data_IF_186855852561
#
_entry.id   IF_186855852561
#
_cell.length_a   1.000
_cell.length_b   1.000
_cell.length_c   1.000
_cell.angle_alpha   90.00
_cell.angle_beta   90.00
_cell.angle_gamma   90.00
#
_symmetry.space_group_name_H-M   'P 1'
#
loop_
_entity.id
_entity.type
_entity.pdbx_description
1 polymer ?
#
# COMPACT_ATOMS: atom_id res chain seq x y z
N UNK A 1 16.88 4.40 61.74
CA UNK A 1 16.72 5.00 60.29
C UNK A 1 17.38 4.27 59.09
N UNK A 2 18.11 3.59 59.79
CA UNK A 2 19.33 2.27 58.63
C UNK A 2 18.11 1.38 58.47
N UNK A 3 17.53 0.69 59.22
CA UNK A 3 16.80 -0.41 59.46
C UNK A 3 15.61 -0.17 58.02
N UNK A 4 14.89 0.91 58.37
CA UNK A 4 13.88 1.58 57.59
C UNK A 4 14.10 1.60 55.91
N UNK A 5 15.15 1.99 55.28
CA UNK A 5 15.85 1.63 53.63
C UNK A 5 15.89 0.41 53.60
N UNK A 6 16.98 -0.22 55.03
CA UNK A 6 17.16 -1.54 54.08
C UNK A 6 15.23 -2.09 53.88
N UNK A 7 14.78 -2.54 54.62
CA UNK A 7 12.98 -3.04 54.14
C UNK A 7 12.91 -2.26 52.62
N UNK A 8 12.84 -1.22 52.02
CA UNK A 8 12.28 -0.37 51.00
C UNK A 8 13.25 -1.06 49.99
N UNK A 9 14.75 -0.95 50.48
CA UNK A 9 15.26 -1.72 49.29
C UNK A 9 14.66 -3.57 48.91
N UNK A 10 15.05 -4.20 50.28
CA UNK A 10 14.27 -5.71 49.84
C UNK A 10 12.38 -5.76 49.40
N UNK A 11 11.72 -4.78 49.60
CA UNK A 11 10.66 -4.99 48.72
C UNK A 11 10.56 -4.52 47.30
N UNK A 12 11.79 -3.53 47.25
CA UNK A 12 11.63 -3.17 46.18
C UNK A 12 11.95 -4.44 44.76
N UNK A 13 13.28 -5.17 45.57
CA UNK A 13 13.93 -6.60 44.69
C UNK A 13 12.82 -7.49 45.00
N UNK A 14 11.84 -7.74 45.94
CA UNK A 14 10.59 -8.61 46.04
C UNK A 14 10.21 -8.37 44.38
N UNK A 15 9.49 -6.98 44.97
CA UNK A 15 8.65 -6.61 43.61
C UNK A 15 8.82 -6.47 41.83
N UNK A 16 10.42 -6.19 41.93
CA UNK A 16 11.08 -6.63 40.93
C UNK A 16 11.22 -8.21 40.32
N UNK A 17 11.29 -8.99 41.47
CA UNK A 17 11.39 -10.58 41.33
C UNK A 17 9.92 -11.71 40.85
N UNK A 18 8.61 -10.38 41.32
CA UNK A 18 7.30 -11.29 41.40
C UNK A 18 7.26 -10.66 39.94
N UNK A 19 7.29 -9.61 39.60
CA UNK A 19 7.33 -8.99 38.29
C UNK A 19 7.57 -9.66 37.10
N UNK A 20 8.99 -9.84 37.20
CA UNK A 20 9.80 -10.51 36.05
C UNK A 20 9.21 -12.45 36.14
N UNK A 21 9.15 -12.90 37.28
CA UNK A 21 8.18 -14.32 37.32
C UNK A 21 7.23 -14.03 36.52
N UNK A 22 6.12 -12.99 37.36
CA UNK A 22 4.84 -12.96 36.09
C UNK A 22 4.87 -12.66 34.60
N UNK A 23 6.16 -11.94 34.11
CA UNK A 23 6.18 -11.99 32.95
C UNK A 23 6.58 -13.23 32.35
N UNK A 24 7.92 -13.82 33.09
CA UNK A 24 8.28 -15.07 32.31
C UNK A 24 6.79 -16.10 32.20
N UNK A 25 6.04 -16.45 33.29
CA UNK A 25 4.97 -17.38 32.93
C UNK A 25 4.05 -16.91 31.78
N UNK A 26 3.83 -15.00 31.89
CA UNK A 26 2.72 -14.81 30.72
C UNK A 26 3.38 -15.10 29.48
N UNK A 27 4.84 -15.06 29.01
CA UNK A 27 5.27 -15.14 27.89
C UNK A 27 5.43 -16.58 27.76
N UNK A 28 5.81 -17.58 28.45
CA UNK A 28 5.59 -18.87 28.43
C UNK A 28 4.37 -19.44 28.07
N UNK A 29 3.12 -18.75 28.62
CA UNK A 29 1.45 -18.88 28.72
C UNK A 29 1.33 -18.92 27.98
N UNK A 30 1.69 -18.01 26.54
CA UNK A 30 1.30 -17.31 25.30
C UNK A 30 2.12 -17.80 24.33
N UNK A 31 3.54 -18.49 24.71
CA UNK A 31 4.21 -18.82 23.40
C UNK A 31 3.47 -20.40 23.60
N UNK A 32 3.00 -20.87 24.79
CA UNK A 32 2.04 -22.24 24.60
C UNK A 32 0.66 -22.87 23.83
N UNK A 33 0.11 -21.31 23.96
CA UNK A 33 -1.21 -21.25 23.06
C UNK A 33 -0.80 -21.11 21.84
N UNK A 34 -0.40 -21.26 21.34
CA UNK A 34 0.23 -20.81 19.67
C UNK A 34 0.70 -21.88 18.83
N UNK A 35 0.51 -23.27 19.72
CA UNK A 35 0.52 -24.74 18.75
C UNK A 35 -1.44 -24.84 18.10
N UNK A 36 -1.13 -24.52 16.83
CA UNK A 36 -2.12 -24.63 15.72
C UNK A 36 -2.88 -25.94 15.83
N UNK A 37 -3.95 -26.45 16.83
CA UNK A 37 -4.36 -27.83 16.45
C UNK A 37 -3.69 -28.45 15.45
N UNK A 38 -3.26 -29.29 15.65
CA UNK A 38 -3.13 -30.90 14.43
C UNK A 38 -4.35 -31.52 14.13
N UNK A 39 -5.17 -30.78 13.32
CA UNK A 39 -6.55 -31.51 12.90
C UNK A 39 -6.20 -31.79 11.35
N UNK A 40 -5.02 -32.69 11.40
CA UNK A 40 -5.41 -33.22 9.88
C UNK A 40 -4.36 -35.03 10.32
N UNK A 41 -5.34 -36.33 10.43
CA UNK A 41 -4.60 -36.92 10.71
C UNK A 41 -3.75 -37.85 9.38
N UNK A 42 -2.68 -38.32 9.59
CA UNK A 42 -2.02 -39.27 8.11
C UNK A 42 -3.27 -39.47 7.54
N UNK A 43 -3.36 -38.94 6.32
CA UNK A 43 -3.44 -39.41 4.76
C UNK A 43 -2.97 -38.85 3.79
N UNK A 44 -1.76 -38.69 3.40
CA UNK A 44 -1.30 -38.38 2.04
C UNK A 44 0.26 -38.45 1.88
N UNK A 45 0.49 -39.58 1.07
CA UNK A 45 1.73 -39.79 0.77
C UNK A 45 2.38 -38.45 0.26
N UNK A 46 3.70 -38.14 0.46
CA UNK A 46 4.22 -36.71 -0.38
C UNK A 46 4.15 -36.65 -1.79
N UNK A 47 3.41 -35.96 -2.35
CA UNK A 47 2.92 -35.78 -3.80
C UNK A 47 4.40 -34.33 -4.15
N UNK A 48 5.11 -34.67 -5.16
CA UNK A 48 5.96 -33.56 -5.09
C UNK A 48 5.78 -32.13 -5.32
N UNK A 49 6.23 -31.62 -4.39
CA UNK A 49 5.89 -30.23 -3.58
C UNK A 49 4.93 -29.28 -4.41
N UNK A 50 3.83 -29.42 -5.15
CA UNK A 50 3.78 -28.00 -5.84
C UNK A 50 4.27 -26.82 -5.28
N UNK A 51 5.22 -26.38 -5.87
CA UNK A 51 5.79 -24.75 -5.29
C UNK A 51 4.27 -24.36 -5.47
N UNK A 52 4.25 -23.56 -4.43
CA UNK A 52 3.15 -22.18 -4.55
C UNK A 52 3.71 -21.15 -5.74
N UNK A 53 3.71 -21.39 -6.63
CA UNK A 53 3.98 -20.13 -7.50
C UNK A 53 3.60 -18.93 -6.79
N UNK A 54 4.51 -18.06 -5.92
CA UNK A 54 3.72 -16.66 -5.75
C UNK A 54 3.99 -15.93 -6.74
N UNK A 55 3.05 -15.69 -7.32
CA UNK A 55 2.65 -14.58 -8.38
C UNK A 55 3.23 -13.27 -8.16
N UNK A 56 3.88 -12.63 -9.28
CA UNK A 56 3.99 -11.05 -8.91
C UNK A 56 3.47 -10.10 -8.02
N UNK A 57 3.99 -9.24 -7.58
CA UNK A 57 3.17 -8.07 -6.46
C UNK A 57 1.81 -9.27 -5.62
N UNK A 58 2.08 -10.45 -5.63
CA UNK A 58 0.93 -11.45 -4.97
C UNK A 58 -0.18 -11.09 -5.59
N UNK A 59 -0.68 -11.31 -6.87
CA UNK A 59 -1.87 -11.18 -7.58
C UNK A 59 -2.37 -12.56 -7.50
N UNK A 60 -3.67 -12.09 -7.75
CA UNK A 60 -4.36 -13.80 -7.81
C UNK A 60 -4.27 -14.33 -8.58
N UNK A 61 -3.64 -13.74 -9.95
CA UNK A 61 -3.74 -14.84 -11.28
C UNK A 61 -2.12 -14.30 -11.28
N UNK A 62 -1.29 -15.17 -12.37
CA UNK A 62 -0.43 -14.91 -12.81
C UNK A 62 -0.40 -13.94 -14.12
N UNK A 63 0.78 -12.77 -14.69
CA UNK A 63 0.21 -12.38 -15.92
C UNK A 63 0.77 -13.47 -17.01
N UNK A 64 0.86 -13.28 -18.29
CA UNK A 64 1.27 -13.66 -19.24
C UNK A 64 2.78 -13.03 -19.55
N UNK A 65 3.68 -13.91 -20.02
CA UNK A 65 5.25 -13.53 -20.09
C UNK A 65 5.26 -11.68 -20.76
N UNK A 66 4.23 -11.44 -21.90
CA UNK A 66 4.12 -10.44 -22.46
C UNK A 66 3.56 -9.28 -21.76
N UNK A 67 3.21 -9.29 -20.44
CA UNK A 67 2.92 -8.46 -19.41
C UNK A 67 3.52 -8.25 -18.31
N UNK A 68 3.72 -7.30 -17.58
CA UNK A 68 3.68 -6.83 -16.36
C UNK A 68 2.93 -6.84 -15.64
N UNK A 69 3.12 -6.91 -14.36
CA UNK A 69 2.28 -7.48 -13.21
C UNK A 69 2.53 -6.15 -12.30
N UNK A 70 1.04 -5.46 -12.16
CA UNK A 70 0.80 -4.68 -11.14
C UNK A 70 -0.13 -4.48 -9.78
N UNK A 71 0.32 -3.81 -9.05
CA UNK A 71 -0.61 -3.60 -7.95
C UNK A 71 -0.74 -2.49 -7.05
N UNK A 72 -1.20 -1.97 -6.98
CA UNK A 72 -1.66 -0.50 -6.35
C UNK A 72 -2.90 -0.48 -5.22
N UNK A 73 -2.44 -0.11 -4.20
CA UNK A 73 -3.31 0.48 -3.07
C UNK A 73 -3.20 1.68 -2.45
N UNK A 74 -4.57 2.54 -2.35
CA UNK A 74 -4.87 3.58 -2.08
C UNK A 74 -4.17 3.65 -0.33
N UNK A 75 -4.11 4.70 0.06
CA UNK A 75 -4.34 5.08 1.60
C UNK A 75 -5.46 4.78 1.90
N UNK A 76 -5.49 4.08 3.71
CA UNK A 76 -6.52 3.97 4.50
C UNK A 76 -6.93 5.04 5.17
N UNK A 77 -7.99 6.36 5.14
CA UNK A 77 -7.83 7.70 5.37
C UNK A 77 -6.32 8.29 6.21
N UNK A 78 -6.19 8.65 7.03
CA UNK A 78 -4.53 9.33 7.03
C UNK A 78 -3.77 8.84 7.99
N UNK A 79 -4.27 7.46 8.17
CA UNK A 79 -3.53 6.33 9.14
C UNK A 79 -2.43 5.53 8.45
N UNK A 80 -2.80 5.11 7.54
CA UNK A 80 -1.74 3.85 6.36
C UNK A 80 -1.91 4.68 4.74
N UNK A 81 -0.45 4.82 5.05
CA UNK A 81 -0.15 4.79 3.40
C UNK A 81 -0.12 4.07 2.04
N UNK A 82 -0.50 4.68 1.05
CA UNK A 82 -0.24 3.74 -0.03
C UNK A 82 0.92 2.62 -0.24
N UNK A 83 0.26 1.92 -0.95
CA UNK A 83 1.18 1.02 -1.44
C UNK A 83 1.25 0.61 -3.15
N UNK A 84 2.41 0.24 -3.52
CA UNK A 84 2.75 0.32 -5.17
C UNK A 84 3.46 -0.82 -5.34
N UNK A 85 3.21 -2.22 -5.83
CA UNK A 85 3.87 -2.61 -6.51
C UNK A 85 4.12 -3.12 -8.07
N UNK A 86 5.28 -3.29 -8.63
CA UNK A 86 5.31 -3.19 -10.01
C UNK A 86 6.40 -4.84 -10.31
N UNK A 87 6.08 -5.42 -11.32
CA UNK A 87 7.07 -6.75 -11.24
C UNK A 87 7.64 -7.34 -10.24
N UNK A 88 6.88 -8.15 -8.97
CA UNK A 88 7.28 -7.98 -7.75
C UNK A 88 8.03 -7.07 -7.07
N UNK A 89 8.62 -5.91 -8.02
CA UNK A 89 9.10 -4.97 -6.61
C UNK A 89 7.88 -4.00 -6.12
N UNK A 90 7.95 -4.26 -4.72
CA UNK A 90 7.72 -2.79 -4.15
C UNK A 90 8.56 -1.62 -4.13
N UNK A 91 7.41 -0.48 -5.12
CA UNK A 91 8.44 0.40 -5.39
C UNK A 91 7.74 1.75 -4.78
N UNK A 92 7.08 1.84 -4.10
CA UNK A 92 6.37 2.59 -2.85
C UNK A 92 5.71 2.15 -1.73
N UNK A 93 5.98 2.39 -0.37
CA UNK A 93 5.22 2.07 0.53
C UNK A 93 5.51 2.70 1.83
N UNK A 94 4.45 2.53 3.07
CA UNK A 94 5.11 3.34 4.17
C UNK A 94 6.03 2.78 4.77
N UNK A 95 6.34 1.60 4.68
CA UNK A 95 7.89 1.02 5.09
C UNK A 95 9.18 1.58 4.79
N UNK A 96 8.71 1.81 2.98
CA UNK A 96 10.29 2.69 2.89
C UNK A 96 10.42 3.95 2.75
N UNK A 97 9.43 4.72 3.71
CA UNK A 97 9.53 6.23 3.75
C UNK A 97 9.26 6.91 2.66
N UNK A 98 8.72 6.46 1.71
CA UNK A 98 8.46 7.15 0.06
C UNK A 98 6.97 7.60 -0.22
N UNK A 99 6.26 7.57 0.64
CA UNK A 99 5.09 8.09 0.93
C UNK A 99 4.41 9.55 1.14
N UNK A 100 3.47 10.28 0.54
CA UNK A 100 3.33 11.71 1.11
C UNK A 100 1.45 11.84 1.29
N UNK A 101 1.04 12.79 1.56
CA UNK A 101 -0.34 13.13 1.57
C UNK A 101 -0.64 13.64 0.41
N UNK A 102 -2.27 13.46 -0.25
CA UNK A 102 -2.24 13.68 -1.32
C UNK A 102 -1.93 12.40 -2.50
N UNK A 103 -1.57 13.09 -3.64
CA UNK A 103 -1.07 12.24 -4.71
C UNK A 103 0.01 11.72 -4.61
N UNK A 104 0.42 9.81 -4.68
CA UNK A 104 1.52 9.53 -4.83
C UNK A 104 1.39 9.26 -6.42
N UNK A 105 2.62 8.90 -6.88
CA UNK A 105 2.95 9.14 -8.27
C UNK A 105 3.83 8.19 -8.67
N UNK A 106 3.88 7.18 -9.44
CA UNK A 106 5.16 6.36 -9.94
C UNK A 106 5.00 6.59 -11.64
N UNK A 107 6.40 6.77 -11.70
CA UNK A 107 6.79 6.82 -13.04
C UNK A 107 7.52 5.23 -13.43
N UNK A 108 7.21 4.49 -14.40
CA UNK A 108 7.63 3.30 -14.61
C UNK A 108 8.40 3.39 -15.80
N UNK A 109 9.18 3.09 -16.16
CA UNK A 109 10.01 2.99 -17.67
C UNK A 109 10.56 1.60 -17.97
N UNK A 110 9.87 0.89 -18.41
CA UNK A 110 10.04 -0.80 -18.95
C UNK A 110 10.14 -1.51 -17.76
N UNK A 111 11.13 -2.27 -17.65
CA UNK A 111 11.20 -3.39 -16.33
C UNK A 111 12.45 -2.50 -15.29
N UNK A 112 13.03 -1.67 -14.97
CA UNK A 112 14.03 -1.32 -14.11
C UNK A 112 14.02 -0.08 -13.48
N UNK A 113 13.07 1.27 -14.41
CA UNK A 113 13.55 2.53 -13.73
C UNK A 113 11.97 3.32 -12.92
N UNK A 114 12.08 3.65 -12.01
CA UNK A 114 11.15 4.14 -11.05
C UNK A 114 11.22 5.61 -10.76
N UNK A 115 10.80 6.59 -11.22
CA UNK A 115 10.58 8.14 -10.50
C UNK A 115 9.81 8.16 -9.52
N UNK A 116 9.41 8.72 -8.30
CA UNK A 116 8.58 8.70 -7.21
C UNK A 116 8.18 10.54 -7.84
N UNK A 117 6.80 10.68 -7.55
CA UNK A 117 6.59 12.11 -7.51
C UNK A 117 7.02 12.53 -6.24
N UNK A 118 7.57 14.02 -6.46
CA UNK A 118 7.47 14.80 -4.69
C UNK A 118 6.08 15.10 -4.54
N UNK A 119 5.63 15.64 -3.13
CA UNK A 119 4.36 15.91 -3.04
C UNK A 119 4.01 17.46 -3.16
N UNK A 120 4.50 17.95 -3.82
CA UNK A 120 4.71 19.42 -3.91
C UNK A 120 3.78 19.51 -5.29
N UNK A 121 2.61 20.36 -5.83
CA UNK A 121 1.99 20.54 -7.02
C UNK A 121 2.44 21.49 -8.26
N UNK A 122 3.49 22.28 -7.89
CA UNK A 122 4.59 22.53 -9.40
C UNK A 122 5.48 21.72 -9.21
N UNK A 123 6.05 20.68 -8.29
CA UNK A 123 6.46 19.71 -8.62
C UNK A 123 6.36 18.57 -9.88
N UNK A 124 5.18 18.52 -9.37
CA UNK A 124 3.73 17.46 -10.15
C UNK A 124 3.76 17.65 -11.38
N UNK A 125 3.62 18.91 -11.72
CA UNK A 125 3.18 19.70 -13.24
C UNK A 125 3.98 19.16 -13.91
N UNK A 126 5.53 19.98 -13.29
CA UNK A 126 6.61 19.62 -13.95
C UNK A 126 6.64 18.18 -14.31
N UNK A 127 6.77 17.38 -13.55
CA UNK A 127 6.92 15.55 -13.71
C UNK A 127 6.20 15.27 -14.61
N UNK A 128 4.67 15.26 -14.50
CA UNK A 128 3.58 15.38 -15.45
C UNK A 128 4.24 15.06 -17.18
N UNK A 129 4.62 16.32 -16.74
CA UNK A 129 4.61 16.98 -18.39
C UNK A 129 5.94 16.30 -19.39
N UNK A 130 7.04 15.42 -18.39
CA UNK A 130 7.80 15.11 -18.79
C UNK A 130 8.03 13.42 -19.00
N UNK A 131 6.82 13.18 -19.13
CA UNK A 131 6.37 11.97 -19.16
C UNK A 131 6.84 11.29 -20.53
N UNK A 132 7.70 10.42 -21.24
CA UNK A 132 7.15 9.92 -22.49
C UNK A 132 6.70 8.69 -22.56
N UNK A 133 6.57 8.88 -23.91
CA UNK A 133 5.40 7.76 -25.04
C UNK A 133 5.42 6.10 -24.07
N UNK A 134 6.56 6.01 -24.02
CA UNK A 134 7.36 4.26 -23.34
C UNK A 134 6.43 4.30 -21.71
N UNK A 135 6.68 5.29 -20.97
CA UNK A 135 6.33 5.21 -19.96
C UNK A 135 4.63 4.98 -19.01
N UNK A 136 4.71 4.63 -18.24
CA UNK A 136 3.34 3.64 -17.17
C UNK A 136 3.02 4.63 -15.71
N UNK A 137 2.63 5.08 -15.88
CA UNK A 137 1.84 5.97 -14.43
C UNK A 137 1.22 5.50 -13.86
N UNK A 138 1.62 4.89 -11.79
CA UNK A 138 0.43 4.77 -11.22
C UNK A 138 0.60 5.76 -10.10
N UNK A 139 -0.91 6.06 -9.82
CA UNK A 139 -1.01 6.91 -8.85
C UNK A 139 -1.94 6.30 -7.74
N UNK A 140 -1.68 6.42 -6.27
CA UNK A 140 -2.81 6.27 -5.55
C UNK A 140 -2.58 7.14 -5.06
N UNK A 141 -4.03 7.91 -4.03
CA UNK A 141 -4.52 8.96 -3.29
C UNK A 141 -4.18 8.53 -1.76
N UNK A 142 -3.78 9.66 -1.22
CA UNK A 142 -3.62 9.23 0.25
C UNK A 142 -4.12 10.30 1.40
N UNK A 143 -4.75 10.42 2.21
CA UNK A 143 -5.42 11.68 2.79
C UNK A 143 -6.38 12.35 2.15
N UNK A 144 -6.02 13.44 1.52
CA UNK A 144 -6.69 14.53 0.60
C UNK A 144 -5.80 14.33 -0.61
N UNK A 145 -6.07 14.03 -1.42
CA UNK A 145 -5.62 14.19 -3.18
C UNK A 145 -6.41 15.08 -3.81
N UNK A 146 -7.25 15.90 -3.66
CA UNK A 146 -8.38 16.76 -4.05
C UNK A 146 -8.06 18.16 -4.09
N UNK A 147 -7.67 18.65 -2.65
CA UNK A 147 -7.20 19.99 -2.52
C UNK A 147 -6.08 21.08 -3.17
N UNK A 148 -5.15 20.17 -3.30
CA UNK A 148 -4.16 20.25 -4.26
C UNK A 148 -3.55 20.44 -5.62
N UNK A 149 -5.17 19.67 -5.96
CA UNK A 149 -5.20 19.27 -7.39
C UNK A 149 -5.46 20.78 -8.32
N UNK A 150 -5.06 21.15 -9.11
CA UNK A 150 -5.02 22.32 -10.09
C UNK A 150 -6.14 22.21 -11.43
N UNK A 151 -6.54 22.57 -12.09
CA UNK A 151 -7.04 22.32 -13.80
C UNK A 151 -6.31 21.89 -14.77
N UNK A 152 -4.58 22.37 -14.15
CA UNK A 152 -3.68 21.68 -15.48
C UNK A 152 -3.15 20.22 -14.75
N UNK A 153 -3.12 19.58 -13.71
CA UNK A 153 -3.29 18.64 -13.11
C UNK A 153 -4.21 17.67 -13.38
N UNK A 154 -5.05 18.21 -13.35
CA UNK A 154 -6.71 17.53 -13.97
C UNK A 154 -6.65 16.98 -15.31
N UNK A 155 -6.05 18.15 -16.19
CA UNK A 155 -5.99 17.79 -17.49
C UNK A 155 -4.93 16.83 -18.51
N UNK A 156 -3.80 16.78 -17.55
CA UNK A 156 -2.68 16.14 -17.35
C UNK A 156 -3.02 14.83 -17.15
N UNK A 157 -3.91 14.54 -16.17
CA UNK A 157 -4.15 12.92 -16.05
C UNK A 157 -5.12 12.56 -16.37
N UNK A 158 -5.87 13.64 -16.85
CA UNK A 158 -7.00 12.98 -18.19
C UNK A 158 -6.78 12.57 -19.60
N UNK A 159 -5.59 13.07 -19.88
CA UNK A 159 -4.48 12.86 -21.15
C UNK A 159 -3.88 11.47 -21.31
N UNK A 160 -3.58 10.98 -19.49
CA UNK A 160 -2.91 9.84 -19.20
C UNK A 160 -4.04 8.86 -19.20
N UNK A 161 -5.29 8.98 -19.90
CA UNK A 161 -6.39 8.00 -19.74
C UNK A 161 -7.36 8.17 -18.77
N UNK A 162 -7.28 9.24 -17.68
CA UNK A 162 -7.99 8.42 -16.55
C UNK A 162 -9.86 9.63 -16.95
N UNK A 163 -10.36 8.64 -16.13
CA UNK A 163 -12.03 9.29 -16.22
C UNK A 163 -12.44 9.99 -15.04
N UNK A 164 -11.58 10.00 -13.78
CA UNK A 164 -12.34 10.32 -12.99
C UNK A 164 -11.25 11.36 -12.27
N UNK A 165 -10.12 12.04 -12.93
CA UNK A 165 -9.20 12.97 -12.45
C UNK A 165 -9.92 14.07 -12.37
N UNK A 166 -10.64 14.48 -13.13
CA UNK A 166 -11.72 16.20 -13.28
C UNK A 166 -12.52 16.64 -11.82
N UNK A 167 -12.84 15.16 -11.59
CA UNK A 167 -14.05 14.88 -10.40
C UNK A 167 -13.34 15.05 -9.40
N UNK A 168 -12.23 14.63 -8.99
CA UNK A 168 -11.52 14.47 -7.95
C UNK A 168 -11.83 15.72 -6.62
N UNK A 169 -12.22 14.58 -5.55
CA UNK A 169 -12.77 15.91 -4.85
C UNK A 169 -11.37 16.08 -3.25
N UNK A 170 -11.86 16.27 -2.31
CA UNK A 170 -11.73 16.71 -0.83
C UNK A 170 -12.16 15.19 -0.25
N UNK A 171 -10.86 14.73 -0.15
CA UNK A 171 -10.83 12.81 0.89
C UNK A 171 -11.37 12.02 -0.52
N UNK A 172 -11.65 12.17 -1.63
CA UNK A 172 -11.86 10.91 -2.54
C UNK A 172 -10.77 9.91 -2.03
N UNK A 173 -10.97 8.77 -2.83
CA UNK A 173 -10.18 7.77 -3.10
C UNK A 173 -10.26 7.59 -4.30
N UNK A 174 -8.85 7.18 -5.11
CA UNK A 174 -8.34 6.82 -5.89
C UNK A 174 -6.90 6.22 -6.30
N UNK A 175 -7.03 5.26 -7.35
CA UNK A 175 -6.19 4.33 -8.26
C UNK A 175 -6.52 4.43 -9.75
N UNK A 176 -4.85 4.78 -9.67
CA UNK A 176 -5.19 4.72 -11.73
C UNK A 176 -3.99 3.97 -12.03
N UNK A 177 -3.88 3.83 -12.84
CA UNK A 177 -3.04 3.54 -14.01
C UNK A 177 -2.90 3.94 -15.30
N UNK A 178 -2.39 4.53 -16.19
CA UNK A 178 -2.26 5.54 -17.67
C UNK A 178 -1.13 5.19 -18.38
N UNK A 179 -0.98 6.03 -19.37
CA UNK A 179 -0.05 5.94 -19.96
C UNK A 179 -0.22 7.18 -21.27
N UNK A 180 0.77 7.98 -21.66
CA UNK A 180 0.51 8.79 -22.78
C UNK A 180 -0.17 7.72 -24.33
N UNK A 181 -0.28 8.78 -24.82
CA UNK A 181 -1.12 8.17 -26.24
C UNK A 181 -1.81 6.81 -26.91
N UNK A 182 -2.85 6.81 -25.40
CA UNK A 182 -4.03 5.94 -25.26
C UNK A 182 -5.07 6.02 -25.94
N UNK A 183 -5.20 4.91 -27.10
CA UNK A 183 -6.55 5.73 -27.96
C UNK A 183 -7.85 5.30 -27.30
N UNK A 184 -7.60 4.87 -26.24
CA UNK A 184 -9.09 4.78 -24.95
C UNK A 184 -8.76 5.13 -23.95
N UNK A 185 -9.70 5.84 -22.96
CA UNK A 185 -9.13 6.00 -21.24
C UNK A 185 -9.02 3.86 -20.95
N UNK A 186 -8.09 4.98 -19.71
CA UNK A 186 -7.45 3.30 -19.06
C UNK A 186 -8.51 2.48 -18.67
N UNK A 187 -8.19 1.25 -18.69
CA UNK A 187 -9.36 0.16 -17.77
C UNK A 187 -8.70 0.06 -16.71
N UNK A 188 -7.78 0.67 -16.14
CA UNK A 188 -7.32 0.28 -14.58
C UNK A 188 -7.55 1.98 -13.95
N UNK A 189 -8.61 2.02 -13.59
CA UNK A 189 -8.73 2.80 -12.80
C UNK A 189 -10.26 2.60 -11.70
N UNK A 190 -10.16 2.80 -10.33
CA UNK A 190 -10.65 3.06 -9.49
C UNK A 190 -10.86 4.20 -8.44
N UNK A 191 -12.37 4.68 -8.38
CA UNK A 191 -12.78 6.04 -7.43
C UNK A 191 -14.11 6.04 -6.45
N UNK A 192 -13.74 6.39 -5.56
CA UNK A 192 -14.77 6.12 -4.42
C UNK A 192 -14.87 7.51 -3.92
N UNK A 193 -15.88 8.18 -3.96
CA UNK A 193 -15.99 9.61 -3.91
C UNK A 193 -16.58 9.32 -2.61
N UNK A 194 -15.81 10.85 -1.32
CA UNK A 194 -15.98 11.10 0.30
C UNK A 194 -17.65 11.21 0.37
N UNK A 195 -18.31 10.68 1.09
CA UNK A 195 -19.41 10.67 1.72
C UNK A 195 -19.85 10.07 2.85
N UNK A 196 -20.11 11.31 3.63
CA UNK A 196 -19.76 10.97 4.85
C UNK A 196 -21.20 9.62 5.70
N UNK A 197 -22.49 9.72 4.53
CA UNK A 197 -23.16 8.67 4.29
C UNK A 197 -22.47 6.72 4.30
N UNK A 198 -21.51 6.84 3.28
CA UNK A 198 -21.27 5.78 2.81
C UNK A 198 -19.71 5.77 3.48
N UNK A 199 -19.12 6.37 4.21
CA UNK A 199 -17.59 6.38 4.27
C UNK A 199 -17.22 5.11 5.12
N UNK A 200 -16.26 4.27 4.83
CA UNK A 200 -15.67 3.08 5.21
C UNK A 200 -15.57 3.72 6.96
N UNK A 201 -14.42 4.56 6.72
CA UNK A 201 -14.01 5.34 7.82
C UNK A 201 -14.41 6.87 8.19
N UNK A 202 -13.98 7.03 9.42
CA UNK A 202 -14.38 8.69 10.07
C UNK A 202 -13.78 9.68 8.94
N UNK A 203 -15.23 10.09 7.92
CA UNK A 203 -14.55 11.78 7.12
C UNK A 203 -13.55 10.89 5.94
N UNK A 204 -13.42 9.47 5.75
CA UNK A 204 -12.92 9.06 4.23
C UNK A 204 -13.48 7.66 4.06
N UNK A 205 -13.56 7.53 2.98
CA UNK A 205 -14.00 6.42 2.09
C UNK A 205 -13.14 5.03 2.24
N UNK A 206 -13.23 4.01 1.57
CA UNK A 206 -12.82 2.98 2.06
C UNK A 206 -11.63 3.29 0.99
N UNK A 207 -10.60 2.40 1.15
CA UNK A 207 -9.36 2.15 0.72
C UNK A 207 -9.84 1.26 -0.86
N UNK A 208 -8.57 1.97 -1.66
CA UNK A 208 -8.90 0.90 -3.34
C UNK A 208 -7.88 -0.04 -3.43
N UNK A 209 -8.04 -1.19 -3.95
CA UNK A 209 -6.85 -2.09 -4.44
C UNK A 209 -7.41 -2.35 -5.67
N UNK A 210 -6.53 -2.29 -6.20
CA UNK A 210 -6.35 -2.36 -7.84
C UNK A 210 -5.29 -2.91 -8.34
N UNK A 211 -5.55 -4.40 -9.37
CA UNK A 211 -4.26 -4.83 -9.44
C UNK A 211 -4.78 -5.76 -11.11
N UNK A 212 -3.46 -6.28 -11.48
CA UNK A 212 -4.04 -6.93 -12.95
C UNK A 212 -2.57 -6.61 -13.64
N UNK A 213 -2.40 -6.92 -14.99
CA UNK A 213 -1.57 -6.95 -16.05
C UNK A 213 -1.88 -6.15 -16.93
N UNK A 214 -0.78 -4.95 -17.66
CA UNK A 214 -0.55 -4.19 -18.28
C UNK A 214 0.54 -4.88 -19.48
N UNK A 215 0.18 -4.68 -21.16
CA UNK A 215 1.56 -4.96 -21.91
C UNK A 215 2.60 -4.35 -21.22
N UNK A 216 3.56 -5.02 -22.16
CA UNK A 216 4.94 -4.45 -22.16
C UNK A 216 5.57 -3.61 -22.84
N UNK A 217 4.65 -3.28 -24.72
CA UNK A 217 4.43 -2.50 -25.72
C UNK A 217 3.13 -1.59 -25.28
N UNK A 218 3.06 -0.69 -24.59
CA UNK A 218 1.46 0.63 -24.87
C UNK A 218 1.65 1.34 -26.46
#
# INVERSE_FOLDING_TARGET
MRVCRLLRYLALIFAMATTWLFIREYINFNMKTFRLPRWMGDCCVPSPASQLVKNKCGLSKSCPDNFFAFKIVSGAANVVGPTMCFEDQTIMSPVKNNVGRGLNVVLVDGDTSFFVSPPDASLLTKFLKEISEDMLVLVASYDDPGTKMNDEIRKLFSNLGSTHAKQLGFRDSWVFLGAQNLKSKSPFEQFLKNNPETNKYDGWPELLELEGCVPRKV
#
